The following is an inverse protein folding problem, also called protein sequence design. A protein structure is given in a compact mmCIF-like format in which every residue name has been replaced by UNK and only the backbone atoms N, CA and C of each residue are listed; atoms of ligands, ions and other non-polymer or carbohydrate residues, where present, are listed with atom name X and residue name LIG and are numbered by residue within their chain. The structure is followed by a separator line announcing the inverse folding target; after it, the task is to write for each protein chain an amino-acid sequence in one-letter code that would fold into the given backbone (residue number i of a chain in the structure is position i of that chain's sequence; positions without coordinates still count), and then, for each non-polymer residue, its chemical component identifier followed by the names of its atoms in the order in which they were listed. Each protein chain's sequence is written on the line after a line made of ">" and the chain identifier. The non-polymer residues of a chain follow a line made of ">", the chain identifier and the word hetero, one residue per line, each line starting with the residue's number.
data_IF_436532161372
#
_entry.id   IF_436532161372
#
_cell.length_a   1.000
_cell.length_b   1.000
_cell.length_c   1.000
_cell.angle_alpha   90.00
_cell.angle_beta   90.00
_cell.angle_gamma   90.00
#
_symmetry.space_group_name_H-M   'P 1'
#
loop_
_entity.id
_entity.type
_entity.pdbx_description
1 polymer ?
#
# COMPACT_ATOMS: atom_id res chain seq x y z
N UNK A 1 18.66 17.33 7.39
CA UNK A 1 17.78 16.40 6.14
C UNK A 1 18.95 16.66 4.94
N UNK A 2 19.56 15.26 4.38
CA UNK A 2 20.03 15.18 3.22
C UNK A 2 19.17 14.43 1.90
N UNK A 3 19.33 14.87 0.95
CA UNK A 3 18.59 14.11 -0.54
C UNK A 3 18.52 12.29 -0.52
N UNK A 4 19.41 11.69 0.74
CA UNK A 4 19.68 10.70 0.79
C UNK A 4 18.46 10.22 2.07
N UNK A 5 18.38 11.41 2.74
CA UNK A 5 17.35 11.25 4.15
C UNK A 5 16.15 11.69 3.82
N UNK A 6 15.52 12.14 2.72
CA UNK A 6 14.33 12.38 2.01
C UNK A 6 14.28 10.93 0.85
N UNK A 7 14.81 10.46 0.37
CA UNK A 7 14.75 9.33 -0.57
C UNK A 7 14.45 8.21 0.09
N UNK A 8 15.02 7.97 1.58
CA UNK A 8 14.57 6.85 2.66
C UNK A 8 13.59 6.94 2.87
N UNK A 9 12.99 8.30 3.25
CA UNK A 9 12.04 8.69 3.41
C UNK A 9 10.55 8.09 2.82
N UNK A 10 10.25 8.50 1.50
CA UNK A 10 9.62 8.37 0.89
C UNK A 10 9.83 7.25 0.30
N UNK A 11 10.99 6.45 0.04
CA UNK A 11 10.65 4.84 0.28
C UNK A 11 9.81 4.14 1.14
N UNK A 12 10.60 4.13 2.38
CA UNK A 12 9.79 3.55 3.30
C UNK A 12 7.95 4.02 3.57
N UNK A 13 8.17 5.35 2.93
CA UNK A 13 6.47 5.46 3.50
C UNK A 13 5.75 5.29 2.10
N UNK A 14 6.28 4.81 0.68
CA UNK A 14 5.64 3.94 -0.30
C UNK A 14 5.36 2.21 0.32
N UNK A 15 6.51 1.40 0.67
CA UNK A 15 6.72 0.32 1.14
C UNK A 15 5.62 0.45 2.28
N UNK A 16 5.45 1.27 3.01
CA UNK A 16 4.59 1.03 4.01
C UNK A 16 2.98 0.67 3.54
N UNK A 17 2.88 1.53 2.30
CA UNK A 17 1.68 1.12 1.98
C UNK A 17 0.77 -0.74 1.86
N UNK A 18 1.52 -1.06 1.47
CA UNK A 18 1.58 -2.84 1.64
C UNK A 18 1.75 -3.28 3.15
N UNK A 19 1.98 -2.99 4.04
CA UNK A 19 2.81 -3.66 5.26
C UNK A 19 1.77 -3.26 5.94
N UNK A 20 1.34 -4.42 7.26
CA UNK A 20 0.71 -3.77 8.14
C UNK A 20 1.02 -2.60 8.53
N UNK A 21 -0.43 -1.91 9.68
CA UNK A 21 0.34 -0.41 10.26
C UNK A 21 -0.17 -1.07 11.46
N UNK A 22 0.18 -0.28 12.45
CA UNK A 22 -0.25 -0.52 14.56
C UNK A 22 -1.36 -0.85 14.50
N UNK A 23 -2.43 -1.10 13.53
CA UNK A 23 -3.82 -1.97 13.47
C UNK A 23 -3.77 -3.33 13.15
N UNK A 24 -2.60 -3.51 12.59
CA UNK A 24 -2.19 -4.81 11.70
C UNK A 24 -2.99 -5.47 10.37
N UNK A 25 -3.45 -3.97 9.39
CA UNK A 25 -4.00 -4.39 8.36
C UNK A 25 -3.10 -3.02 7.38
N UNK A 26 -2.98 -3.72 6.05
CA UNK A 26 -2.41 -2.89 5.55
C UNK A 26 -2.79 -1.88 4.62
N UNK A 27 -2.39 -0.42 4.72
CA UNK A 27 -3.09 0.68 4.01
C UNK A 27 -3.96 0.69 2.62
N UNK A 28 -3.40 -0.50 2.21
CA UNK A 28 -3.56 -0.41 0.47
C UNK A 28 -4.92 -0.88 0.84
N UNK A 29 -5.53 -1.66 1.34
CA UNK A 29 -6.89 -2.16 1.16
C UNK A 29 -8.08 -0.61 2.03
N UNK A 30 -7.61 -0.22 2.24
CA UNK A 30 -8.93 1.44 2.82
C UNK A 30 -9.65 0.75 3.78
N UNK A 31 -10.65 0.49 3.67
CA UNK A 31 -11.98 0.64 4.22
C UNK A 31 -12.92 -0.76 3.58
N UNK A 32 -11.90 -1.10 2.60
CA UNK A 32 -12.27 -2.64 1.88
C UNK A 32 -11.79 -4.02 3.33
N UNK A 33 -12.76 -4.44 4.09
CA UNK A 33 -12.76 -5.46 4.69
C UNK A 33 -12.77 -6.71 3.91
N UNK A 34 -13.34 -7.04 2.96
CA UNK A 34 -12.97 -8.18 2.16
C UNK A 34 -11.63 -8.72 1.90
N UNK A 35 -10.51 -7.78 1.87
CA UNK A 35 -9.24 -8.39 1.49
C UNK A 35 -8.83 -8.38 2.46
N UNK A 36 -9.11 -7.85 4.28
CA UNK A 36 -8.54 -7.74 5.60
C UNK A 36 -8.53 -8.98 6.19
N UNK A 37 -9.56 -9.88 6.08
CA UNK A 37 -10.14 -11.40 6.29
C UNK A 37 -8.78 -11.91 6.49
N UNK A 38 -8.67 -12.52 7.63
CA UNK A 38 -7.40 -13.87 6.97
C UNK A 38 -6.88 -14.25 5.99
N UNK A 39 -8.01 -14.99 5.37
CA UNK A 39 -7.64 -15.65 4.03
C UNK A 39 -6.57 -15.06 3.00
N UNK A 40 -7.25 -13.61 2.96
CA UNK A 40 -6.32 -12.65 1.84
C UNK A 40 -5.48 -12.23 2.20
N UNK A 41 -4.40 -12.30 3.51
CA UNK A 41 -3.40 -11.94 4.40
C UNK A 41 -2.17 -11.91 3.82
N UNK A 42 -1.95 -12.74 2.69
CA UNK A 42 -0.84 -12.94 1.74
C UNK A 42 -1.16 -12.84 0.72
N UNK A 43 -2.06 -12.23 0.05
CA UNK A 43 -2.64 -11.89 -1.07
C UNK A 43 -2.78 -10.23 -1.37
N UNK A 44 -1.62 -9.70 -1.94
CA UNK A 44 -1.10 -8.06 -2.04
C UNK A 44 -2.04 -7.92 -3.57
N UNK A 45 -2.97 -7.05 -3.46
CA UNK A 45 -3.29 -6.54 -4.71
C UNK A 45 -2.65 -5.23 -5.32
N UNK A 46 -2.63 -4.80 -6.30
CA UNK A 46 -2.12 -3.35 -7.06
C UNK A 46 -2.92 -2.59 -7.72
N UNK A 47 -3.08 -1.50 -7.17
CA UNK A 47 -3.78 -0.93 -7.77
C UNK A 47 -3.26 0.30 -8.41
N UNK A 48 -3.96 0.54 -9.19
CA UNK A 48 -3.82 2.34 -10.37
C UNK A 48 -2.88 3.38 -9.83
N UNK A 49 -3.77 4.07 -8.78
CA UNK A 49 -3.37 4.89 -8.24
C UNK A 49 -3.52 4.71 -6.39
N UNK A 50 -3.05 5.50 -5.43
CA UNK A 50 -3.10 5.52 -4.26
C UNK A 50 -3.67 6.94 -3.60
N UNK A 51 -4.36 6.65 -2.68
CA UNK A 51 -4.91 7.82 -1.80
C UNK A 51 -3.60 8.37 -1.09
N UNK A 52 -3.26 9.74 -1.09
CA UNK A 52 -2.44 10.48 -0.65
C UNK A 52 -2.19 10.72 0.95
N UNK A 53 -3.23 10.52 1.53
CA UNK A 53 -3.19 10.76 3.36
C UNK A 53 -2.99 9.35 4.11
N UNK A 54 -4.39 8.21 3.42
CA UNK A 54 -4.13 7.32 3.80
C UNK A 54 -3.38 5.95 3.37
N UNK A 55 -2.94 5.80 2.06
CA UNK A 55 -2.64 4.59 0.83
C UNK A 55 -3.46 3.65 0.76
N UNK A 56 -4.91 4.18 0.69
CA UNK A 56 -5.50 3.26 0.23
C UNK A 56 -5.73 3.23 -1.43
N UNK A 57 -5.72 1.73 -1.73
CA UNK A 57 -5.38 1.75 -3.68
C UNK A 57 -7.01 2.01 -4.35
N UNK A 58 -6.64 2.98 -5.34
CA UNK A 58 -8.17 2.85 -5.93
C UNK A 58 -7.77 3.17 -7.36
N UNK A 59 -8.94 2.44 -8.62
CA UNK A 59 -8.90 2.50 -9.29
C UNK A 59 -9.10 0.73 -9.34
N UNK A 60 -8.45 0.41 -10.95
CA UNK A 60 -7.81 -1.19 -11.61
C UNK A 60 -7.09 -1.64 -10.14
N UNK A 61 -7.37 -2.67 -9.84
CA UNK A 61 -6.72 -3.22 -8.74
C UNK A 61 -6.13 -4.32 -9.59
N UNK A 62 -6.14 -4.95 -10.21
CA UNK A 62 -5.28 -5.88 -11.07
C UNK A 62 -4.27 -5.43 -11.86
N UNK A 63 -3.80 -3.83 -11.30
CA UNK A 63 -2.23 -3.41 -12.56
C UNK A 63 -0.91 -3.73 -11.58
N UNK A 64 -0.83 -5.17 -12.19
CA UNK A 64 0.31 -5.37 -11.94
C UNK A 64 1.78 -5.07 -13.07
N UNK A 65 1.67 -4.26 -13.75
CA UNK A 65 2.33 -3.11 -14.53
C UNK A 65 3.87 -2.57 -13.32
N UNK A 66 3.60 -1.33 -13.33
CA UNK A 66 4.04 0.02 -12.63
C UNK A 66 4.57 -0.48 -11.00
N UNK A 67 3.47 -0.62 -10.56
CA UNK A 67 2.92 -0.92 -9.25
C UNK A 67 3.36 -2.22 -8.29
N UNK A 68 3.83 -3.40 -9.73
CA UNK A 68 4.33 -4.67 -9.58
C UNK A 68 5.80 -4.23 -9.46
N UNK A 69 6.19 -3.40 -9.37
CA UNK A 69 8.02 -3.38 -9.55
C UNK A 69 8.13 -2.99 -8.26
#
# INVERSE_FOLDING_TARGET
>A
MSLFEVSKEIAMRLIGIFTQDHTGQPPVYGETKKFQAPFWKNNVLFYEHFHGDNGAGLGDSHQTAWTGL
#
